data_IF_126397835097
#
_entry.id   IF_126397835097
#
_cell.length_a   1.000
_cell.length_b   1.000
_cell.length_c   1.000
_cell.angle_alpha   90.00
_cell.angle_beta   90.00
_cell.angle_gamma   90.00
#
_symmetry.space_group_name_H-M   'P 1'
#
loop_
_entity.id
_entity.type
_entity.pdbx_description
1 polymer ?
#
# COMPACT_ATOMS: atom_id res chain seq x y z
N UNK A 1 -4.92 -17.17 22.20
CA UNK A 1 -6.19 -16.79 21.54
C UNK A 1 -6.24 -15.21 21.85
N UNK A 2 -5.56 -14.50 22.82
CA UNK A 2 -5.66 -13.25 22.80
C UNK A 2 -4.83 -12.23 21.77
N UNK A 3 -3.46 -12.87 21.31
CA UNK A 3 -2.64 -12.25 20.54
C UNK A 3 -3.01 -12.20 18.84
N UNK A 4 -3.85 -12.41 18.59
CA UNK A 4 -4.46 -12.74 17.13
C UNK A 4 -5.37 -11.19 17.40
N UNK A 5 -6.47 -11.53 17.74
CA UNK A 5 -7.42 -10.60 17.82
C UNK A 5 -7.13 -8.81 18.22
N UNK A 6 -5.97 -8.85 18.98
CA UNK A 6 -5.26 -7.17 18.85
C UNK A 6 -4.59 -7.22 17.83
N UNK A 7 -4.29 -7.78 17.15
CA UNK A 7 -3.64 -7.78 15.79
C UNK A 7 -4.72 -6.99 14.56
N UNK A 8 -5.54 -8.00 14.47
CA UNK A 8 -7.06 -7.82 13.59
C UNK A 8 -7.54 -6.19 13.62
N UNK A 9 -7.85 -5.72 15.06
CA UNK A 9 -8.13 -4.13 14.98
C UNK A 9 -6.70 -3.50 14.69
N UNK A 10 -5.82 -3.81 14.93
CA UNK A 10 -4.52 -2.84 14.34
C UNK A 10 -4.51 -2.57 13.44
N UNK A 11 -4.91 -3.57 12.22
CA UNK A 11 -5.02 -3.53 10.88
C UNK A 11 -5.90 -2.66 10.52
N UNK A 12 -7.09 -3.20 11.31
CA UNK A 12 -8.11 -2.26 10.57
C UNK A 12 -8.26 -0.86 10.91
N UNK A 13 -7.51 -0.13 12.02
CA UNK A 13 -7.09 0.60 12.39
C UNK A 13 -6.67 1.72 11.31
N UNK A 14 -5.37 0.68 11.31
CA UNK A 14 -4.49 1.34 10.00
C UNK A 14 -5.04 1.36 8.52
N UNK A 15 -5.90 0.79 8.14
CA UNK A 15 -6.60 0.68 7.22
C UNK A 15 -7.11 1.88 7.04
N UNK A 16 -7.91 2.10 7.83
CA UNK A 16 -8.91 3.49 8.05
C UNK A 16 -8.49 4.72 7.91
N UNK A 17 -6.81 4.62 9.03
CA UNK A 17 -6.22 5.73 8.65
C UNK A 17 -5.59 5.79 7.65
N UNK A 18 -5.08 5.26 6.94
CA UNK A 18 -4.69 5.21 5.40
C UNK A 18 -5.46 5.81 4.59
N UNK A 19 -6.88 5.21 4.59
CA UNK A 19 -7.97 5.75 3.81
C UNK A 19 -7.91 7.47 3.79
N UNK A 20 -7.88 8.07 5.39
CA UNK A 20 -8.25 9.02 5.58
C UNK A 20 -7.16 9.86 5.14
N UNK A 21 -6.36 9.76 4.88
CA UNK A 21 -4.81 10.19 5.41
C UNK A 21 -4.43 10.27 3.82
N UNK A 22 -4.77 9.61 2.57
CA UNK A 22 -3.91 9.48 1.63
C UNK A 22 -3.63 11.03 0.48
N UNK A 23 -3.88 11.69 0.99
CA UNK A 23 -3.98 13.08 0.34
C UNK A 23 -2.49 13.49 1.25
N UNK A 24 -2.48 13.63 2.53
CA UNK A 24 -2.19 13.57 3.16
C UNK A 24 -0.18 13.18 2.98
N UNK A 25 -0.36 11.61 2.81
CA UNK A 25 0.64 10.86 2.71
C UNK A 25 1.36 11.11 1.21
N UNK A 26 0.96 11.41 0.29
CA UNK A 26 0.97 11.74 -1.16
C UNK A 26 1.64 13.22 -1.09
N UNK A 27 1.42 13.61 -0.29
CA UNK A 27 2.39 15.12 -0.31
C UNK A 27 3.00 15.04 0.65
N UNK A 28 3.41 14.02 1.90
CA UNK A 28 4.67 13.76 2.55
C UNK A 28 5.48 13.10 1.81
N UNK A 29 5.36 11.86 0.81
CA UNK A 29 6.36 11.30 0.23
C UNK A 29 7.07 12.36 -1.07
N UNK A 30 7.91 12.71 -0.81
CA UNK A 30 9.10 13.85 -1.40
C UNK A 30 10.13 12.43 -2.36
N UNK A 31 10.47 11.41 -2.18
CA UNK A 31 10.75 10.52 -3.02
C UNK A 31 10.17 9.69 -3.47
N UNK A 32 9.28 9.86 -4.31
CA UNK A 32 8.47 8.41 -5.12
C UNK A 32 9.37 7.07 -5.71
N UNK A 33 10.76 7.38 -6.21
CA UNK A 33 11.38 6.31 -6.61
C UNK A 33 11.33 5.63 -5.65
N UNK A 34 12.21 5.34 -4.53
CA UNK A 34 12.39 4.60 -2.96
C UNK A 34 10.95 3.92 -2.36
N UNK A 35 9.41 4.76 -2.94
CA UNK A 35 8.71 4.48 -2.19
C UNK A 35 7.97 3.58 -3.41
N UNK A 36 7.75 3.53 -4.81
CA UNK A 36 7.74 2.75 -5.45
C UNK A 36 8.03 2.01 -5.71
N UNK A 37 9.25 1.68 -5.73
CA UNK A 37 10.11 0.55 -5.36
C UNK A 37 9.90 -0.25 -4.32
N UNK A 38 9.52 0.20 -3.43
CA UNK A 38 9.25 -0.60 -1.59
C UNK A 38 8.50 -1.44 -1.97
N UNK A 39 6.91 -0.33 -2.93
CA UNK A 39 5.72 -1.35 -2.96
C UNK A 39 6.02 -2.52 -4.27
N UNK A 40 6.55 -2.39 -5.18
CA UNK A 40 6.66 -3.76 -6.49
C UNK A 40 8.01 -4.77 -5.91
N UNK A 41 8.98 -4.12 -5.12
CA UNK A 41 9.48 -5.74 -4.59
C UNK A 41 8.62 -6.27 -3.30
N UNK A 42 7.69 -5.82 -2.57
CA UNK A 42 6.87 -6.36 -1.86
C UNK A 42 5.20 -7.21 -2.28
N UNK A 43 5.61 -6.51 -4.36
CA UNK A 43 4.06 -7.14 -4.63
C UNK A 43 2.79 -6.33 -4.71
N UNK A 44 3.23 -5.43 -3.79
CA UNK A 44 1.95 -4.34 -3.58
C UNK A 44 1.17 -3.89 -4.87
N UNK A 45 2.34 -3.54 -5.96
CA UNK A 45 1.78 -3.37 -7.70
C UNK A 45 2.60 -4.08 -8.28
N UNK A 46 1.78 -4.14 -9.95
CA UNK A 46 2.79 -4.54 -10.91
C UNK A 46 4.09 -3.72 -11.16
N UNK A 47 4.38 -4.65 -11.80
CA UNK A 47 5.78 -4.12 -12.86
C UNK A 47 5.25 -3.25 -13.97
N UNK A 48 4.28 -3.47 -14.29
CA UNK A 48 3.21 -2.60 -15.32
C UNK A 48 2.60 -1.08 -14.67
N UNK A 49 2.38 -1.50 -13.08
CA UNK A 49 1.77 -0.13 -12.36
C UNK A 49 3.34 0.80 -12.00
N UNK A 50 4.40 0.09 -11.76
CA UNK A 50 5.59 0.55 -11.36
C UNK A 50 6.25 1.53 -12.99
N UNK A 51 6.24 1.04 -14.29
CA UNK A 51 6.44 1.34 -15.36
C UNK A 51 5.77 2.67 -15.30
N UNK A 52 4.18 2.49 -15.43
CA UNK A 52 2.99 3.25 -16.06
C UNK A 52 3.02 4.69 -14.97
N UNK A 53 4.10 4.54 -13.98
CA UNK A 53 3.97 5.43 -12.68
C UNK A 53 5.41 6.39 -12.98
N UNK A 54 6.54 5.68 -13.53
CA UNK A 54 7.98 6.18 -13.96
C UNK A 54 7.61 6.82 -15.33
N UNK A 55 7.15 6.79 -16.37
CA UNK A 55 6.28 7.07 -16.90
C UNK A 55 5.46 8.15 -16.88
N UNK A 56 4.73 8.53 -15.69
CA UNK A 56 4.20 8.95 -15.55
C UNK A 56 5.14 10.69 -15.12
N UNK A 57 5.98 10.13 -14.13
CA UNK A 57 6.71 11.34 -13.70
C UNK A 57 7.77 11.97 -15.16
N UNK A 58 8.24 10.96 -15.78
CA UNK A 58 8.87 11.27 -16.74
C UNK A 58 8.01 12.60 -18.01
N UNK A 59 6.82 11.98 -17.99
CA UNK A 59 5.73 13.26 -18.43
C UNK A 59 5.30 14.39 -17.39
N UNK A 60 6.46 14.77 -16.84
CA UNK A 60 5.96 15.95 -15.65
C UNK A 60 4.88 15.77 -15.16
N UNK A 61 4.02 15.12 -14.81
CA UNK A 61 2.36 14.65 -14.23
C UNK A 61 3.27 14.63 -12.51
N UNK A 62 2.63 15.62 -11.35
CA UNK A 62 2.77 16.05 -10.43
C UNK A 62 3.15 14.66 -9.23
N UNK A 63 4.31 14.78 -9.04
CA UNK A 63 4.61 13.68 -8.00
C UNK A 63 3.48 13.15 -7.00
N UNK A 64 2.51 13.52 -6.31
CA UNK A 64 1.58 13.81 -5.49
C UNK A 64 0.80 13.21 -6.03
N UNK A 65 0.44 13.07 -7.95
CA UNK A 65 -0.75 13.07 -8.32
C UNK A 65 -0.57 11.06 -8.87
N UNK A 66 0.75 10.92 -9.06
CA UNK A 66 1.63 9.98 -9.56
C UNK A 66 1.64 8.69 -7.79
N UNK A 67 2.07 9.58 -6.70
CA UNK A 67 1.55 8.45 -5.60
C UNK A 67 0.04 8.63 -5.20
N UNK A 68 -0.79 9.29 -5.29
CA UNK A 68 -1.80 9.56 -4.74
C UNK A 68 -2.98 8.42 -5.81
N UNK A 69 -2.37 8.00 -7.07
CA UNK A 69 -3.16 7.04 -7.93
C UNK A 69 -2.74 5.77 -7.45
N UNK A 70 -1.51 5.42 -6.84
CA UNK A 70 -0.87 4.20 -6.26
C UNK A 70 -1.52 3.50 -4.93
N UNK A 71 -1.84 5.15 -3.92
CA UNK A 71 -2.36 4.68 -3.02
C UNK A 71 -3.52 4.66 -3.05
N UNK A 72 -4.68 4.84 -3.98
CA UNK A 72 -6.02 4.73 -4.12
C UNK A 72 -5.51 2.67 -4.70
N UNK A 73 -4.67 2.89 -5.60
CA UNK A 73 -4.43 1.05 -5.55
C UNK A 73 -4.56 0.07 -4.84
N UNK A 74 -3.42 0.59 -3.38
CA UNK A 74 -3.09 0.00 -2.65
C UNK A 74 -4.47 -0.09 -1.19
N UNK A 75 -5.05 0.33 -1.56
CA UNK A 75 -6.48 0.71 -0.46
C UNK A 75 -7.47 -0.31 -1.18
N UNK A 76 -7.26 -0.87 -2.76
CA UNK A 76 -8.27 -1.87 -3.09
C UNK A 76 -7.33 -3.29 -2.47
N UNK A 77 -6.34 -3.41 -2.45
CA UNK A 77 -5.46 -4.13 -2.22
C UNK A 77 -5.79 -5.03 -0.83
N UNK A 78 -5.70 -3.40 -0.12
CA UNK A 78 -6.32 -3.88 1.59
C UNK A 78 -7.89 -4.17 1.38
N UNK A 79 -8.65 -3.92 1.06
CA UNK A 79 -9.85 -4.11 0.94
C UNK A 79 -10.26 -5.50 0.70
N UNK A 80 -9.43 -6.06 -0.08
CA UNK A 80 -9.56 -7.45 -0.96
C UNK A 80 -8.73 -7.96 0.87
N UNK A 81 -7.84 -7.94 1.08
CA UNK A 81 -7.44 -8.90 1.58
C UNK A 81 -7.84 -8.64 2.99
N UNK A 82 -8.62 -7.63 3.70
CA UNK A 82 -9.25 -7.54 4.87
C UNK A 82 -10.81 -8.23 4.82
N UNK A 83 -11.13 -8.49 3.62
CA UNK A 83 -12.33 -9.42 3.15
C UNK A 83 -11.91 -11.06 3.24
N UNK A 84 -11.16 -10.98 2.83
CA UNK A 84 -10.13 -12.36 3.01
C UNK A 84 -9.50 -12.93 4.01
N UNK A 85 -11.03 -13.43 4.77
CA UNK A 85 -10.41 -14.18 5.57
C UNK A 85 -10.44 -15.98 5.00
N UNK A 86 -9.01 -16.34 4.96
CA UNK A 86 -9.22 -17.83 3.95
C UNK A 86 -7.97 -18.60 5.15
N UNK A 87 -9.79 -19.50 5.82
CA UNK A 87 -8.95 -21.02 6.65
C UNK A 87 -8.14 -21.52 5.74
N UNK A 88 -6.95 -21.55 5.17
CA UNK A 88 -6.08 -21.91 3.91
C UNK A 88 -4.81 -21.76 4.90
N UNK A 89 -3.54 -22.96 4.29
CA UNK A 89 -2.35 -22.84 4.76
C UNK A 89 -1.56 -21.97 4.03
N UNK A 90 -1.77 -21.04 2.88
CA UNK A 90 -0.69 -20.00 1.98
C UNK A 90 -1.53 -18.66 2.36
N UNK A 91 -0.87 -18.41 4.02
CA UNK A 91 -0.71 -16.71 3.72
C UNK A 91 1.14 -16.52 3.81
N UNK A 92 2.02 -16.12 3.23
CA UNK A 92 3.74 -15.23 4.11
C UNK A 92 2.81 -13.97 4.49
N UNK A 93 2.79 -14.25 6.20
CA UNK A 93 2.17 -12.63 6.78
C UNK A 93 3.26 -11.19 6.06
N UNK A 94 2.17 -10.45 6.33
CA UNK A 94 3.11 -8.75 6.23
C UNK A 94 4.21 -8.77 7.27
N UNK A 95 4.47 -9.45 8.00
CA UNK A 95 5.51 -9.79 9.09
C UNK A 95 6.61 -8.78 8.92
N UNK A 96 7.13 -8.28 8.28
CA UNK A 96 8.22 -7.31 7.50
C UNK A 96 7.71 -6.00 7.54
N UNK A 97 7.14 -5.54 8.35
CA UNK A 97 6.82 -3.90 8.37
C UNK A 97 7.02 -3.66 9.90
N UNK A 98 8.42 -3.89 10.21
CA UNK A 98 9.05 -2.94 11.94
C UNK A 98 10.68 -2.70 11.12
N UNK A 99 10.21 -1.06 11.48
CA UNK A 99 11.50 -0.06 11.11
C UNK A 99 12.35 0.00 10.76
#
# INVERSE_FOLDING_TARGET
TASSASREISCEIFVNHFKENKVEIANAITKPFPFLESLRDNSFITEKMYADSQEACINLIPVQRVVYHVLCHLEKVFDCSVLSIPDGPFQKPFSTFVL
#
